data_IF_844137697606
#
_entry.id   IF_844137697606
#
_cell.length_a   1.000
_cell.length_b   1.000
_cell.length_c   1.000
_cell.angle_alpha   90.00
_cell.angle_beta   90.00
_cell.angle_gamma   90.00
#
_symmetry.space_group_name_H-M   'P 1'
#
loop_
_entity.id
_entity.type
_entity.pdbx_description
1 polymer ?
#
# COMPACT_ATOMS: atom_id res chain seq x y z
N UNK A 1 6.81 20.41 -16.86
CA UNK A 1 7.50 20.02 -15.43
C UNK A 1 6.59 18.90 -14.94
N UNK A 2 5.13 19.96 -14.45
CA UNK A 2 4.01 19.33 -13.83
C UNK A 2 3.26 18.73 -14.23
N UNK A 3 2.62 18.99 -15.28
CA UNK A 3 2.28 18.64 -16.61
C UNK A 3 2.69 17.07 -17.19
N UNK A 4 4.06 17.25 -17.33
CA UNK A 4 4.88 15.85 -17.72
C UNK A 4 5.00 14.66 -16.35
N UNK A 5 4.83 15.16 -15.03
CA UNK A 5 4.74 14.28 -13.45
C UNK A 5 3.10 13.74 -13.84
N UNK A 6 2.62 14.52 -14.06
CA UNK A 6 1.14 14.54 -13.55
C UNK A 6 0.91 13.35 -14.69
N UNK A 7 1.19 13.43 -16.44
CA UNK A 7 0.78 12.41 -17.23
C UNK A 7 1.55 10.84 -16.89
N UNK A 8 2.95 11.39 -16.42
CA UNK A 8 3.32 10.15 -15.73
C UNK A 8 3.21 9.31 -15.00
N UNK A 9 2.09 9.99 -13.79
CA UNK A 9 1.19 9.29 -12.84
C UNK A 9 0.28 8.72 -13.04
N UNK A 10 -0.40 9.23 -14.04
CA UNK A 10 -1.76 8.95 -15.23
C UNK A 10 -1.74 7.60 -16.06
N UNK A 11 -0.17 7.75 -16.64
CA UNK A 11 -0.09 6.39 -17.79
C UNK A 11 0.08 5.61 -16.67
N UNK A 12 1.10 5.69 -15.29
CA UNK A 12 1.27 4.39 -14.45
C UNK A 12 0.28 4.06 -13.34
N UNK A 13 -0.44 4.57 -13.10
CA UNK A 13 -1.41 4.56 -11.81
C UNK A 13 -1.94 2.94 -11.49
N UNK A 14 -1.85 2.22 -12.44
CA UNK A 14 -2.22 0.80 -12.08
C UNK A 14 -0.57 0.60 -11.43
N UNK A 15 0.22 0.65 -11.85
CA UNK A 15 2.01 0.11 -11.06
C UNK A 15 1.87 0.95 -10.01
N UNK A 16 1.56 2.40 -9.93
CA UNK A 16 1.75 2.61 -8.55
C UNK A 16 0.76 1.97 -7.52
N UNK A 17 -0.69 1.96 -7.44
CA UNK A 17 -1.72 1.19 -7.29
C UNK A 17 -1.18 -0.23 -6.74
N UNK A 18 -0.55 -1.11 -7.70
CA UNK A 18 -0.09 -2.25 -7.61
C UNK A 18 1.22 -2.14 -6.31
N UNK A 19 1.85 -1.33 -6.54
CA UNK A 19 2.72 -1.26 -5.73
C UNK A 19 2.59 -0.86 -4.32
N UNK A 20 1.96 0.24 -4.15
CA UNK A 20 0.87 0.60 -2.49
C UNK A 20 0.57 -0.96 -2.09
N UNK A 21 -0.15 -1.50 -2.75
CA UNK A 21 -0.98 -2.79 -2.50
C UNK A 21 -0.22 -4.30 -2.14
N UNK A 22 1.01 -4.29 -2.64
CA UNK A 22 2.64 -4.94 -2.80
C UNK A 22 3.07 -4.72 -1.52
N UNK A 23 3.06 -3.34 -1.78
CA UNK A 23 4.11 -3.03 -0.23
C UNK A 23 3.19 -3.44 1.11
N UNK A 24 1.96 -3.07 1.28
CA UNK A 24 1.18 -3.22 2.76
C UNK A 24 1.36 -4.58 2.72
N UNK A 25 0.93 -5.68 1.80
CA UNK A 25 0.96 -7.24 2.09
C UNK A 25 2.37 -7.32 2.22
N UNK A 26 3.46 -6.94 1.74
CA UNK A 26 5.26 -7.71 1.85
C UNK A 26 5.41 -6.81 3.10
N UNK A 27 4.82 -5.95 3.92
CA UNK A 27 5.53 -5.48 5.37
C UNK A 27 4.87 -6.57 6.06
N UNK A 28 3.57 -7.08 6.04
CA UNK A 28 2.98 -7.88 6.77
C UNK A 28 3.18 -9.84 6.89
N UNK A 29 4.51 -9.88 5.56
CA UNK A 29 5.28 -11.32 5.69
C UNK A 29 5.46 -11.71 7.12
N UNK A 30 6.37 -10.93 6.77
CA UNK A 30 7.88 -10.97 8.01
C UNK A 30 8.15 -9.50 8.44
N UNK A 31 9.55 -9.34 9.25
CA UNK A 31 9.41 -8.11 10.17
C UNK A 31 11.24 -8.57 9.59
N UNK A 32 11.89 -7.84 8.94
CA UNK A 32 13.34 -7.62 8.87
C UNK A 32 14.09 -6.49 9.67
N UNK A 33 14.64 -6.68 10.70
CA UNK A 33 15.28 -5.91 11.38
C UNK A 33 16.93 -5.34 11.38
N UNK A 34 17.37 -4.08 11.82
CA UNK A 34 18.47 -4.45 12.31
C UNK A 34 19.00 -5.19 13.48
N UNK A 35 19.75 -6.82 12.87
CA UNK A 35 20.06 -7.51 13.95
C UNK A 35 19.19 -9.05 13.75
N UNK A 36 17.73 -9.03 13.39
CA UNK A 36 17.15 -10.13 13.78
C UNK A 36 15.84 -9.99 12.35
N UNK A 37 15.33 -11.28 12.16
CA UNK A 37 14.40 -11.53 11.33
C UNK A 37 13.12 -12.44 12.18
N UNK A 38 11.69 -11.88 11.84
CA UNK A 38 11.07 -12.64 12.89
C UNK A 38 9.94 -12.79 11.79
N UNK A 39 9.27 -14.21 12.00
CA UNK A 39 7.97 -14.53 11.21
C UNK A 39 7.01 -14.91 12.13
N UNK A 40 5.89 -14.39 12.02
CA UNK A 40 4.60 -15.11 12.78
C UNK A 40 4.91 -14.95 14.36
N UNK A 41 5.69 -13.65 14.46
CA UNK A 41 5.91 -13.43 15.55
C UNK A 41 7.06 -13.84 16.40
N UNK A 42 7.84 -14.80 15.57
CA UNK A 42 8.74 -15.83 16.51
C UNK A 42 10.43 -15.06 15.67
N UNK A 43 11.65 -15.35 16.31
CA UNK A 43 12.77 -15.02 15.70
C UNK A 43 13.26 -16.39 15.49
N UNK A 44 13.65 -16.07 13.58
CA UNK A 44 14.50 -16.83 12.88
C UNK A 44 15.55 -16.99 12.52
N UNK A 45 16.49 -18.30 12.73
CA UNK A 45 18.21 -18.24 12.59
C UNK A 45 17.92 -18.07 10.78
N UNK A 46 19.20 -17.72 10.92
CA UNK A 46 19.72 -17.52 9.18
C UNK A 46 19.14 -18.52 8.18
N UNK A 47 19.10 -19.44 8.33
CA UNK A 47 18.40 -20.52 6.85
C UNK A 47 17.37 -20.31 7.05
N UNK A 48 16.36 -20.30 8.32
CA UNK A 48 15.26 -20.06 8.31
C UNK A 48 14.71 -18.70 7.88
N UNK A 49 14.96 -17.68 8.05
CA UNK A 49 14.99 -16.49 7.20
C UNK A 49 15.47 -16.30 5.84
N UNK A 50 16.48 -17.19 5.29
CA UNK A 50 16.36 -16.98 3.93
C UNK A 50 15.15 -18.08 3.29
N UNK A 51 14.64 -18.89 3.51
CA UNK A 51 13.74 -19.73 3.08
C UNK A 51 12.57 -18.91 3.15
N UNK A 52 12.36 -18.20 4.18
CA UNK A 52 10.85 -17.19 4.09
C UNK A 52 11.11 -16.01 3.53
N UNK A 53 12.22 -15.70 3.21
CA UNK A 53 12.46 -14.28 2.47
C UNK A 53 12.09 -14.79 1.17
N UNK A 54 12.82 -16.28 0.35
CA UNK A 54 12.79 -16.33 -0.86
C UNK A 54 11.30 -17.03 -1.39
N UNK A 55 10.45 -17.32 -0.51
CA UNK A 55 9.49 -18.32 -0.45
C UNK A 55 8.13 -16.84 -0.94
N UNK A 56 8.82 -15.71 0.00
CA UNK A 56 7.66 -14.39 0.10
C UNK A 56 8.04 -13.92 -0.76
N UNK A 57 9.35 -13.96 -1.95
CA UNK A 57 9.48 -13.14 -3.19
C UNK A 57 8.87 -14.03 -4.06
N UNK A 58 9.13 -14.91 -3.88
CA UNK A 58 8.36 -16.20 -5.24
C UNK A 58 7.09 -15.75 -5.07
N UNK A 59 6.27 -15.96 -3.79
CA UNK A 59 5.03 -15.73 -4.05
C UNK A 59 4.61 -14.35 -4.79
N UNK A 60 4.95 -13.34 -3.81
CA UNK A 60 4.99 -12.10 -4.59
C UNK A 60 4.95 -11.74 -5.57
N UNK A 61 6.26 -12.24 -6.69
CA UNK A 61 6.55 -11.99 -7.99
C UNK A 61 4.96 -12.95 -8.84
N UNK A 62 4.55 -14.00 -8.14
CA UNK A 62 3.25 -14.57 -8.82
C UNK A 62 2.03 -14.16 -8.65
N UNK A 63 1.86 -13.36 -7.44
CA UNK A 63 0.54 -12.24 -6.98
C UNK A 63 0.42 -11.26 -7.18
N UNK A 64 2.02 -10.29 -7.93
CA UNK A 64 2.07 -9.28 -8.38
C UNK A 64 1.25 -8.88 -9.70
N UNK A 65 1.24 -9.64 -10.70
CA UNK A 65 0.56 -9.53 -12.08
C UNK A 65 -0.81 -9.74 -11.93
N UNK A 66 -1.55 -10.62 -10.91
CA UNK A 66 -2.89 -10.67 -10.81
C UNK A 66 -3.51 -9.41 -9.96
N UNK A 67 -2.60 -9.06 -9.20
CA UNK A 67 -2.81 -7.62 -8.93
C UNK A 67 -2.83 -6.47 -9.10
N UNK A 68 -1.68 -6.48 -10.46
CA UNK A 68 -1.83 -5.74 -11.66
C UNK A 68 -3.45 -5.33 -12.76
N UNK A 69 -3.35 -6.91 -12.76
CA UNK A 69 -4.84 -6.47 -13.66
C UNK A 69 -5.85 -6.39 -13.00
N UNK A 70 -6.06 -6.52 -11.69
CA UNK A 70 -7.11 -6.42 -10.91
C UNK A 70 -6.93 -4.65 -11.32
N UNK A 71 -5.86 -3.96 -10.67
CA UNK A 71 -6.36 -2.44 -10.91
C UNK A 71 -6.09 -1.91 -12.21
N UNK A 72 -5.51 -2.85 -12.89
CA UNK A 72 -5.54 -2.30 -14.64
C UNK A 72 -6.97 -2.23 -15.00
N UNK A 73 -7.99 -3.13 -14.46
CA UNK A 73 -9.33 -3.25 -14.48
C UNK A 73 -9.89 -2.64 -14.13
N UNK A 74 -10.06 -2.23 -12.73
CA UNK A 74 -10.72 -1.19 -11.92
C UNK A 74 -10.76 0.19 -12.02
N UNK A 75 -9.64 0.53 -12.33
CA UNK A 75 -9.07 2.17 -12.27
C UNK A 75 -10.22 2.58 -13.40
N UNK A 76 -10.25 2.30 -14.56
CA UNK A 76 -11.42 3.37 -15.27
C UNK A 76 -12.86 3.70 -14.86
N UNK A 77 -13.35 2.99 -13.53
CA UNK A 77 -14.31 3.11 -12.86
C UNK A 77 -14.47 3.30 -11.82
N UNK A 78 -12.93 4.13 -11.49
CA UNK A 78 -12.53 4.75 -10.00
C UNK A 78 -12.58 5.99 -9.79
N UNK A 79 -13.43 6.84 -9.80
CA UNK A 79 -13.52 7.96 -9.22
C UNK A 79 -12.45 8.32 -8.66
N UNK A 80 -11.28 10.04 -8.96
CA UNK A 80 -10.09 10.09 -8.53
C UNK A 80 -10.08 10.15 -7.14
N UNK A 81 -11.05 10.78 -6.77
CA UNK A 81 -11.65 10.96 -4.85
C UNK A 81 -11.03 9.88 -4.28
N UNK A 82 -11.94 8.51 -4.93
CA UNK A 82 -12.04 7.52 -3.86
C UNK A 82 -10.44 7.07 -4.18
N UNK A 83 -9.76 7.03 -5.11
CA UNK A 83 -8.72 6.65 -5.15
C UNK A 83 -7.50 7.48 -4.31
N UNK A 84 -7.38 8.97 -4.36
CA UNK A 84 -7.15 9.43 -3.02
C UNK A 84 -7.10 8.91 -1.86
N UNK A 85 -8.61 8.73 -1.50
CA UNK A 85 -8.81 8.01 -0.39
C UNK A 85 -8.26 6.33 0.37
N UNK A 86 -7.85 5.74 -1.11
CA UNK A 86 -7.60 4.45 -1.07
C UNK A 86 -6.14 5.04 -0.48
N UNK A 87 -5.62 5.73 -0.93
CA UNK A 87 -3.69 5.99 -1.11
C UNK A 87 -3.54 6.30 0.02
N UNK A 88 -4.11 6.98 1.04
CA UNK A 88 -3.93 7.94 2.33
C UNK A 88 -4.37 6.56 3.22
N UNK A 89 -5.83 6.26 3.17
CA UNK A 89 -5.92 4.14 4.20
C UNK A 89 -4.70 4.04 4.15
N UNK A 90 -4.48 3.33 2.93
CA UNK A 90 -3.14 1.87 2.69
C UNK A 90 -1.85 2.64 2.51
N UNK A 91 -1.34 3.94 2.09
CA UNK A 91 -0.21 4.26 3.22
C UNK A 91 -0.15 4.71 4.26
N UNK A 92 -0.89 5.15 4.86
CA UNK A 92 -1.01 4.91 6.86
C UNK A 92 -1.20 3.67 7.24
N UNK A 93 -2.02 2.64 6.58
CA UNK A 93 -1.79 1.69 7.41
C UNK A 93 -0.42 0.89 7.35
N UNK A 94 0.20 1.01 5.88
CA UNK A 94 1.61 0.65 5.85
C UNK A 94 2.74 1.37 6.63
N UNK A 95 2.93 3.07 6.78
CA UNK A 95 3.70 3.28 7.54
C UNK A 95 3.36 3.03 9.19
N UNK A 96 2.18 2.63 9.68
CA UNK A 96 1.88 2.09 10.93
C UNK A 96 2.29 0.76 10.48
N UNK A 97 2.01 0.24 10.03
CA UNK A 97 3.25 -1.16 10.09
C UNK A 97 4.39 -1.16 9.92
N UNK A 98 4.90 -0.80 9.34
CA UNK A 98 6.52 -0.85 9.21
C UNK A 98 7.22 0.04 10.21
N UNK A 99 6.63 0.87 11.16
CA UNK A 99 7.22 1.43 12.18
C UNK A 99 7.05 1.41 13.52
N UNK A 100 6.19 0.12 13.50
CA UNK A 100 4.93 -0.57 14.83
C UNK A 100 4.30 0.90 15.38
N UNK A 101 3.59 1.71 15.00
CA UNK A 101 3.23 2.77 15.32
C UNK A 101 1.60 2.17 15.28
N UNK A 102 1.08 2.63 16.90
CA UNK A 102 -0.56 2.52 16.88
C UNK A 102 -1.38 3.09 15.89
N UNK A 103 -2.00 1.81 15.34
CA UNK A 103 -2.93 2.48 14.12
C UNK A 103 -4.30 3.04 14.59
N UNK A 104 -4.39 3.45 15.40
CA UNK A 104 -5.40 3.91 16.85
C UNK A 104 -5.28 5.32 17.38
N UNK A 105 -4.06 5.73 17.20
CA UNK A 105 -3.48 6.84 17.81
C UNK A 105 -4.09 8.54 16.54
N UNK A 106 -4.85 9.46 17.50
CA UNK A 106 -5.34 10.61 16.71
C UNK A 106 -4.74 11.13 15.81
N UNK A 107 -3.68 11.04 14.72
CA UNK A 107 -2.67 11.11 13.80
C UNK A 107 -3.88 10.23 12.81
N UNK A 108 -3.75 8.56 12.67
CA UNK A 108 -3.64 7.78 12.04
C UNK A 108 -5.47 7.96 12.04
N UNK A 109 -5.73 7.63 12.92
CA UNK A 109 -7.35 7.89 12.42
C UNK A 109 -8.29 9.28 12.10
N UNK A 110 -7.20 10.59 12.11
CA UNK A 110 -7.50 11.65 10.97
C UNK A 110 -7.34 11.55 9.81
N UNK A 111 -6.17 10.77 9.63
CA UNK A 111 -6.13 10.27 7.93
C UNK A 111 -7.21 9.20 7.43
N UNK A 112 -7.11 7.72 8.07
CA UNK A 112 -8.57 7.29 7.84
C UNK A 112 -9.71 8.18 7.52
N UNK A 113 -9.99 8.62 8.64
CA UNK A 113 -11.21 9.71 8.58
C UNK A 113 -11.46 10.30 6.93
N UNK A 114 -10.18 10.99 6.63
CA UNK A 114 -9.97 12.10 5.42
C UNK A 114 -10.23 11.03 4.06
N UNK A 115 -9.37 9.71 4.38
CA UNK A 115 -10.02 8.92 3.47
C UNK A 115 -11.03 8.38 2.96
N UNK A 116 -11.77 7.76 4.20
CA UNK A 116 -12.93 7.56 4.13
C UNK A 116 -14.30 8.28 3.79
N UNK A 117 -13.98 9.59 3.93
CA UNK A 117 -14.68 10.57 3.46
C UNK A 117 -14.74 10.70 1.80
N UNK A 118 -13.34 10.63 1.93
CA UNK A 118 -13.20 10.78 0.23
C UNK A 118 -13.73 9.53 -0.59
N UNK A 119 -13.30 8.59 0.09
CA UNK A 119 -14.16 6.84 -0.22
C UNK A 119 -16.19 7.22 -0.97
N UNK A 120 -16.45 7.56 0.06
CA UNK A 120 -17.61 8.09 0.36
C UNK A 120 -18.31 9.07 -0.60
N UNK A 121 -17.31 10.01 -0.36
CA UNK A 121 -17.71 11.65 -1.03
C UNK A 121 -17.01 12.01 -2.14
N UNK A 122 -16.57 11.23 -3.34
CA UNK A 122 -15.00 11.59 -4.15
C UNK A 122 -15.44 12.73 -5.00
N UNK A 123 -16.06 13.38 -4.86
CA UNK A 123 -16.48 15.15 -5.91
C UNK A 123 -16.12 15.57 -5.07
N UNK A 124 -15.46 15.76 -3.78
CA UNK A 124 -15.08 16.42 -2.29
C UNK A 124 -13.76 16.81 -3.15
N UNK A 125 -12.87 16.15 -3.93
CA UNK A 125 -11.78 16.92 -4.59
C UNK A 125 -11.89 17.87 -5.52
N UNK A 126 -12.86 18.46 -5.76
CA UNK A 126 -13.42 19.35 -6.60
C UNK A 126 -14.04 20.76 -5.94
N UNK A 127 -14.53 20.18 -4.64
CA UNK A 127 -14.99 21.17 -3.47
C UNK A 127 -14.13 22.50 -3.27
N UNK A 128 -12.22 22.28 -3.21
CA UNK A 128 -11.94 22.90 -2.48
C UNK A 128 -11.32 23.80 -4.08
N UNK A 129 -11.76 23.36 -5.04
CA UNK A 129 -11.47 24.74 -6.20
C UNK A 129 -11.98 25.78 -6.18
#
# INVERSE_FOLDING_TARGET
>A
MIADLLQYVSNHLDSIMTGLTMAVIGISVYEARDGFFQFFGKFRGKYVALMVFVSALFGSSLVTPIVGDIWAQSLPYIPPGQLLGAILILGMVGVNKAAEWNFFDGKSVLVYGLGAVLLANPELIYSVA
#
